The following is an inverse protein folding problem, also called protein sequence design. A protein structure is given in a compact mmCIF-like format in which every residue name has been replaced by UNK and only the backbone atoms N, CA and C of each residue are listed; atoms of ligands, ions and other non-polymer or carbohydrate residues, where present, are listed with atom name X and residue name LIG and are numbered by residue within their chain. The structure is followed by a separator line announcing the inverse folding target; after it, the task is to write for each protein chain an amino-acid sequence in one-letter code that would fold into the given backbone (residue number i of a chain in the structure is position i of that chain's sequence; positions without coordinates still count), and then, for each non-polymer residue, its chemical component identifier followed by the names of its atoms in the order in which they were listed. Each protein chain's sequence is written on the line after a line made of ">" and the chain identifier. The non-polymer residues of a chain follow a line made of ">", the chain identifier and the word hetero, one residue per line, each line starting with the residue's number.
data_IF_793261577739
#
_entry.id   IF_793261577739
#
_cell.length_a   1.000
_cell.length_b   1.000
_cell.length_c   1.000
_cell.angle_alpha   90.00
_cell.angle_beta   90.00
_cell.angle_gamma   90.00
#
_symmetry.space_group_name_H-M   'P 1'
#
loop_
_entity.id
_entity.type
_entity.pdbx_description
1 polymer ?
#
# COMPACT_ATOMS: atom_id res chain seq x y z
N UNK A 1 1.83 -0.27 -24.99
CA UNK A 1 3.05 -1.05 -25.11
C UNK A 1 3.09 -2.20 -24.19
N UNK A 2 3.49 -3.40 -24.29
CA UNK A 2 3.12 -4.42 -23.31
C UNK A 2 4.94 -4.75 -23.12
N UNK A 3 5.11 -4.38 -21.90
CA UNK A 3 6.68 -4.52 -21.87
C UNK A 3 7.16 -6.09 -21.39
N UNK A 4 7.07 -6.69 -22.95
CA UNK A 4 7.58 -8.41 -22.99
C UNK A 4 8.90 -8.30 -22.46
N UNK A 5 9.52 -7.55 -22.24
CA UNK A 5 11.29 -7.80 -21.29
C UNK A 5 10.72 -8.15 -19.83
N UNK A 6 10.11 -7.27 -19.68
CA UNK A 6 9.67 -6.84 -18.19
C UNK A 6 8.88 -7.99 -17.57
N UNK A 7 8.01 -8.73 -18.74
CA UNK A 7 7.45 -10.00 -18.19
C UNK A 7 7.80 -11.47 -18.49
N UNK A 8 9.40 -11.01 -19.18
CA UNK A 8 10.24 -12.54 -19.56
C UNK A 8 11.14 -12.52 -18.14
N UNK A 9 11.63 -11.15 -17.57
CA UNK A 9 12.69 -11.25 -16.95
C UNK A 9 12.03 -11.58 -15.60
N UNK A 10 10.55 -11.50 -15.35
CA UNK A 10 9.71 -11.41 -14.29
C UNK A 10 9.65 -13.37 -14.15
N UNK A 11 9.18 -13.77 -15.25
CA UNK A 11 9.04 -15.48 -15.19
C UNK A 11 10.02 -16.26 -15.58
N UNK A 12 11.12 -15.77 -16.19
CA UNK A 12 12.00 -16.43 -16.88
C UNK A 12 13.76 -16.25 -16.33
N UNK A 13 13.72 -15.12 -15.68
CA UNK A 13 14.68 -14.71 -15.02
C UNK A 13 15.65 -14.31 -16.37
N UNK A 14 15.12 -13.92 -17.26
CA UNK A 14 16.38 -13.87 -18.32
C UNK A 14 16.42 -12.05 -18.65
N UNK A 15 16.39 -11.62 -17.32
CA UNK A 15 17.09 -10.38 -17.62
C UNK A 15 18.65 -9.88 -17.00
N UNK A 16 18.72 -8.42 -17.22
CA UNK A 16 20.16 -7.70 -17.56
C UNK A 16 20.58 -7.87 -16.27
N UNK A 17 19.91 -7.82 -15.25
CA UNK A 17 20.20 -7.81 -13.56
C UNK A 17 19.72 -9.08 -12.70
N UNK A 18 20.32 -8.89 -11.28
CA UNK A 18 19.52 -9.91 -10.12
C UNK A 18 18.51 -8.79 -9.68
N UNK A 19 17.68 -9.36 -9.46
CA UNK A 19 16.21 -8.42 -8.88
C UNK A 19 16.98 -8.32 -7.40
N UNK A 20 16.12 -7.40 -6.87
CA UNK A 20 16.42 -6.71 -5.16
C UNK A 20 15.73 -7.53 -4.62
N UNK A 21 14.44 -8.11 -5.13
CA UNK A 21 13.71 -9.28 -4.31
C UNK A 21 13.93 -10.82 -4.23
N UNK A 22 15.21 -11.09 -4.57
CA UNK A 22 16.23 -12.20 -4.29
C UNK A 22 16.42 -12.56 -2.73
N UNK A 23 16.37 -11.01 -1.93
CA UNK A 23 16.84 -10.71 -0.78
C UNK A 23 15.73 -10.76 0.14
N UNK A 24 14.27 -10.80 -0.57
CA UNK A 24 13.07 -10.33 0.00
C UNK A 24 12.43 -11.96 0.86
N UNK A 25 12.86 -11.32 2.26
CA UNK A 25 12.38 -12.71 3.09
C UNK A 25 11.00 -12.32 3.80
N UNK A 26 10.16 -13.71 3.50
CA UNK A 26 8.91 -13.54 4.08
C UNK A 26 8.99 -14.12 5.45
N UNK A 27 7.59 -13.93 6.42
CA UNK A 27 7.77 -14.58 7.74
C UNK A 27 6.45 -14.92 7.59
N UNK A 28 6.68 -16.21 8.24
CA UNK A 28 5.82 -17.13 9.19
C UNK A 28 4.42 -16.85 10.03
N UNK A 29 3.03 -17.18 9.66
CA UNK A 29 2.18 -16.94 10.98
C UNK A 29 1.42 -17.75 11.76
N UNK A 30 0.88 -17.90 13.09
CA UNK A 30 0.21 -18.98 12.99
C UNK A 30 -0.95 -19.81 11.90
N UNK A 31 -1.00 -20.36 11.65
CA UNK A 31 -2.23 -21.03 10.96
C UNK A 31 -3.46 -20.87 11.06
N UNK A 32 -4.04 -21.29 12.41
CA UNK A 32 -5.05 -21.15 13.01
C UNK A 32 -5.63 -19.36 12.78
N UNK A 33 -4.96 -18.96 13.67
CA UNK A 33 -4.99 -17.03 14.15
C UNK A 33 -5.01 -16.24 12.78
N UNK A 34 -4.18 -16.73 11.76
CA UNK A 34 -4.40 -16.54 10.40
C UNK A 34 -5.49 -16.63 9.70
N UNK A 35 -5.73 -17.89 9.42
CA UNK A 35 -7.30 -18.14 9.38
C UNK A 35 -8.03 -17.48 9.99
N UNK A 36 -8.82 -17.48 10.90
CA UNK A 36 -9.57 -16.41 11.52
C UNK A 36 -9.67 -15.15 11.09
N UNK A 37 -8.49 -14.65 11.19
CA UNK A 37 -8.64 -13.22 10.80
C UNK A 37 -8.71 -12.88 9.22
N UNK A 38 -7.96 -13.75 8.34
CA UNK A 38 -8.18 -13.64 7.09
C UNK A 38 -9.83 -13.36 6.47
N UNK A 39 -10.59 -14.74 6.95
CA UNK A 39 -11.87 -14.88 7.37
C UNK A 39 -13.08 -13.92 7.90
N UNK A 40 -12.41 -13.21 9.04
CA UNK A 40 -13.18 -12.30 9.15
C UNK A 40 -13.12 -10.77 8.73
N UNK A 41 -11.92 -10.37 9.08
CA UNK A 41 -11.25 -8.98 8.23
C UNK A 41 -10.30 -9.00 7.30
N UNK A 42 -10.74 -10.09 6.52
CA UNK A 42 -9.62 -9.97 5.26
C UNK A 42 -7.89 -9.73 5.72
N UNK A 43 -7.27 -9.19 4.90
CA UNK A 43 -6.12 -9.44 4.98
C UNK A 43 -5.41 -7.78 4.16
N UNK A 44 -4.10 -7.45 4.87
CA UNK A 44 -3.69 -6.28 4.34
C UNK A 44 -4.19 -5.74 3.20
N UNK A 45 -4.47 -4.20 3.13
CA UNK A 45 -5.02 -3.41 1.89
C UNK A 45 -5.80 -3.77 1.25
N UNK A 46 -6.82 -5.30 1.66
CA UNK A 46 -8.25 -5.10 1.03
C UNK A 46 -9.52 -5.13 2.28
N UNK A 47 -9.12 -4.16 3.31
CA UNK A 47 -10.56 -4.38 3.89
C UNK A 47 -11.83 -4.23 3.53
N UNK A 48 -12.72 -5.05 3.66
CA UNK A 48 -13.89 -5.17 3.28
C UNK A 48 -14.94 -5.05 4.07
N UNK A 49 -15.03 -5.19 5.94
CA UNK A 49 -15.99 -4.86 6.80
C UNK A 49 -16.83 -6.37 6.59
N UNK A 50 -17.10 -7.12 5.78
CA UNK A 50 -17.68 -7.94 5.49
C UNK A 50 -17.86 -9.25 6.63
N UNK A 51 -16.55 -9.21 8.25
CA UNK A 51 -17.80 -10.00 9.81
C UNK A 51 -18.94 -9.30 9.45
N UNK A 52 -19.55 -8.42 9.40
CA UNK A 52 -21.09 -8.00 9.94
C UNK A 52 -21.80 -8.49 8.85
N UNK A 53 -21.65 -9.32 7.32
CA UNK A 53 -22.23 -10.04 6.68
C UNK A 53 -22.23 -11.41 7.22
N UNK A 54 -21.10 -12.02 7.86
CA UNK A 54 -21.27 -13.40 7.94
C UNK A 54 -22.14 -14.04 8.65
N UNK A 55 -22.42 -13.69 9.80
CA UNK A 55 -23.72 -13.99 10.08
C UNK A 55 -25.11 -13.67 9.49
N UNK A 56 -25.56 -12.61 8.90
CA UNK A 56 -26.65 -12.35 8.00
C UNK A 56 -26.95 -13.79 6.91
N UNK A 57 -25.31 -14.15 5.97
CA UNK A 57 -24.92 -14.80 5.24
C UNK A 57 -25.40 -16.03 5.64
N UNK A 58 -24.61 -16.43 6.92
CA UNK A 58 -24.94 -18.18 7.01
C UNK A 58 -26.71 -18.16 7.31
N UNK A 59 -27.35 -17.13 8.05
CA UNK A 59 -29.09 -17.18 8.29
C UNK A 59 -29.36 -17.45 7.44
N UNK A 60 -29.31 -16.69 6.29
CA UNK A 60 -29.70 -16.48 4.59
C UNK A 60 -29.39 -17.85 4.14
N UNK A 61 -28.45 -18.42 4.10
CA UNK A 61 -28.14 -20.12 3.79
C UNK A 61 -28.88 -20.91 4.16
N UNK A 62 -29.06 -20.80 5.64
CA UNK A 62 -29.62 -22.35 6.36
C UNK A 62 -31.02 -21.73 6.20
N UNK A 63 -31.74 -20.42 5.82
CA UNK A 63 -33.13 -20.38 5.73
C UNK A 63 -33.06 -20.78 4.30
N UNK A 64 -32.45 -20.71 3.65
CA UNK A 64 -32.72 -20.68 2.42
C UNK A 64 -32.62 -22.23 1.58
N UNK A 65 -31.98 -23.14 2.50
CA UNK A 65 -31.88 -24.17 2.56
C UNK A 65 -33.51 -25.41 2.75
N UNK A 66 -33.96 -24.74 4.11
CA UNK A 66 -34.96 -25.58 3.94
C UNK A 66 -36.39 -24.33 3.71
N UNK A 67 -35.90 -23.68 2.85
CA UNK A 67 -37.37 -23.00 2.20
C UNK A 67 -37.66 -24.07 0.42
N UNK A 68 -38.61 -23.94 0.05
CA UNK A 68 -38.66 -24.38 -1.60
C UNK A 68 -38.70 -23.82 -2.33
N UNK A 69 -37.71 -24.16 -3.39
CA UNK A 69 -37.03 -23.43 -4.52
C UNK A 69 -36.81 -24.26 -5.94
N UNK A 70 -37.67 -22.75 -6.39
CA UNK A 70 -37.90 -23.10 -7.55
C UNK A 70 -36.58 -23.76 -8.87
N UNK A 71 -36.25 -23.95 -9.99
CA UNK A 71 -34.73 -24.24 -10.48
C UNK A 71 -34.14 -23.03 -10.62
N UNK A 72 -34.45 -21.92 -10.50
CA UNK A 72 -33.73 -20.43 -10.64
C UNK A 72 -33.01 -20.70 -9.06
N UNK A 73 -33.83 -20.77 -8.45
CA UNK A 73 -33.67 -20.48 -7.08
C UNK A 73 -32.91 -21.48 -6.27
N UNK A 74 -32.58 -22.50 -7.08
CA UNK A 74 -31.45 -23.92 -7.03
C UNK A 74 -30.37 -23.32 -7.29
N UNK A 75 -30.39 -22.95 -8.30
CA UNK A 75 -29.09 -22.28 -9.06
C UNK A 75 -28.41 -21.68 -8.29
N UNK A 76 -29.48 -20.43 -7.75
CA UNK A 76 -28.69 -19.39 -6.90
C UNK A 76 -28.01 -19.51 -5.37
N UNK A 77 -28.80 -20.49 -5.21
CA UNK A 77 -28.39 -21.09 -3.55
C UNK A 77 -27.33 -21.72 -4.12
N UNK A 78 -27.12 -22.55 -4.88
CA UNK A 78 -25.86 -23.77 -5.42
C UNK A 78 -24.47 -22.85 -5.28
N UNK A 79 -24.80 -21.49 -6.12
CA UNK A 79 -23.60 -20.50 -6.28
C UNK A 79 -23.37 -19.99 -5.42
N UNK A 80 -24.11 -19.12 -4.48
CA UNK A 80 -23.78 -19.06 -3.13
C UNK A 80 -23.11 -19.90 -2.00
N UNK A 81 -23.64 -21.65 -1.77
CA UNK A 81 -22.87 -22.27 -1.34
C UNK A 81 -20.96 -22.25 -2.03
N UNK A 82 -21.22 -22.59 -2.70
CA UNK A 82 -20.14 -22.84 -3.87
C UNK A 82 -19.34 -21.52 -3.66
N UNK A 83 -19.71 -20.36 -3.23
CA UNK A 83 -19.01 -18.95 -3.10
C UNK A 83 -18.35 -19.23 -1.66
N UNK A 84 -19.61 -19.28 -1.03
CA UNK A 84 -19.08 -19.15 0.38
C UNK A 84 -17.93 -20.38 0.95
N UNK A 85 -18.09 -21.23 0.19
CA UNK A 85 -17.24 -22.52 0.55
C UNK A 85 -15.82 -22.10 -0.10
N UNK A 86 -15.64 -21.17 -1.22
CA UNK A 86 -14.62 -20.60 -2.17
C UNK A 86 -13.42 -19.47 -1.39
N UNK A 87 -14.58 -19.03 -0.53
CA UNK A 87 -13.86 -17.92 0.62
C UNK A 87 -13.29 -18.59 1.71
N UNK A 88 -13.81 -19.59 2.23
CA UNK A 88 -13.37 -20.35 3.26
C UNK A 88 -12.43 -21.15 2.64
N UNK A 89 -12.40 -20.98 1.53
CA UNK A 89 -10.58 -22.30 0.95
C UNK A 89 -9.98 -20.83 0.29
N UNK A 90 -9.84 -19.68 0.20
CA UNK A 90 -8.99 -18.78 -0.08
C UNK A 90 -8.40 -18.15 0.70
N UNK A 91 -9.31 -18.39 2.63
CA UNK A 91 -8.55 -18.06 3.64
C UNK A 91 -7.65 -18.85 4.41
N UNK A 92 -8.11 -19.96 3.96
CA UNK A 92 -7.42 -21.45 4.12
C UNK A 92 -5.90 -21.23 3.30
N UNK A 93 -5.82 -21.15 2.22
CA UNK A 93 -4.97 -21.24 1.25
C UNK A 93 -3.72 -20.17 1.60
N UNK A 94 -4.30 -18.83 1.87
CA UNK A 94 -3.92 -17.84 2.73
C UNK A 94 -3.28 -18.07 3.77
N UNK A 95 -3.48 -18.69 4.74
CA UNK A 95 -3.29 -19.11 6.03
C UNK A 95 -1.72 -20.26 5.60
N UNK A 96 -1.99 -20.74 4.49
CA UNK A 96 -1.12 -22.68 4.17
C UNK A 96 -0.02 -21.99 3.61
N UNK A 97 0.03 -20.49 3.03
CA UNK A 97 1.05 -19.66 2.29
C UNK A 97 2.04 -19.04 3.63
N UNK A 98 1.00 -19.05 4.44
CA UNK A 98 2.40 -18.29 5.54
C UNK A 98 3.02 -19.50 6.85
N UNK A 99 2.33 -20.83 6.13
CA UNK A 99 2.64 -21.90 7.17
C UNK A 99 4.76 -21.65 7.04
N UNK A 100 5.12 -21.96 8.10
CA UNK A 100 6.22 -22.14 8.55
C UNK A 100 7.10 -23.34 7.07
N UNK A 101 6.79 -24.06 7.69
CA UNK A 101 7.68 -25.19 5.61
C UNK A 101 7.34 -24.58 4.57
N UNK A 102 5.94 -23.65 4.55
CA UNK A 102 5.91 -23.20 3.26
C UNK A 102 6.91 -21.84 2.89
N UNK A 103 7.10 -21.16 3.94
CA UNK A 103 7.65 -19.73 4.17
C UNK A 103 9.28 -20.31 4.11
N UNK A 104 9.56 -20.87 4.95
CA UNK A 104 10.91 -21.93 4.68
C UNK A 104 11.30 -22.02 3.32
N UNK A 105 10.33 -22.54 2.93
CA UNK A 105 10.78 -23.88 1.56
C UNK A 105 10.59 -22.69 0.17
N UNK A 106 10.17 -21.49 0.51
CA UNK A 106 10.19 -20.09 -0.32
C UNK A 106 11.09 -19.11 -0.17
N UNK A 107 11.46 -19.20 1.27
CA UNK A 107 12.94 -18.07 1.18
C UNK A 107 13.87 -18.66 1.15
N UNK A 108 13.77 -20.35 0.87
CA UNK A 108 15.30 -20.79 0.00
C UNK A 108 14.88 -21.51 -1.34
N UNK A 109 14.15 -21.11 -1.82
CA UNK A 109 13.99 -20.90 -3.19
C UNK A 109 14.72 -19.38 -3.85
N UNK A 110 14.78 -19.86 -4.83
CA UNK A 110 16.00 -18.59 -6.04
C UNK A 110 14.31 -17.79 -6.69
N UNK A 111 14.53 -16.45 -7.90
CA UNK A 111 13.74 -16.71 -8.75
C UNK A 111 12.33 -16.12 -8.65
N UNK A 112 11.85 -16.52 -9.41
CA UNK A 112 9.94 -15.95 -9.44
C UNK A 112 9.57 -16.85 -8.26
N UNK A 113 10.04 -17.72 -7.90
CA UNK A 113 9.48 -19.10 -6.65
C UNK A 113 9.73 -18.18 -5.38
N UNK A 114 10.77 -17.34 -5.64
CA UNK A 114 10.96 -16.62 -3.95
C UNK A 114 10.23 -15.74 -4.01
N UNK A 115 9.97 -14.54 -4.34
CA UNK A 115 8.96 -13.26 -4.13
C UNK A 115 7.60 -13.46 -4.99
N UNK A 116 7.68 -14.43 -5.77
CA UNK A 116 6.12 -14.33 -5.87
C UNK A 116 5.06 -14.48 -4.83
N UNK A 117 4.11 -13.69 -4.75
CA UNK A 117 3.04 -13.15 -3.88
C UNK A 117 1.81 -14.50 -3.94
N UNK A 118 1.73 -15.66 -3.71
CA UNK A 118 0.70 -16.63 -4.14
C UNK A 118 -0.35 -16.02 -3.08
N UNK A 119 -0.29 -15.89 -2.00
CA UNK A 119 -1.46 -15.42 -1.20
C UNK A 119 -2.58 -14.34 -1.38
N UNK A 120 -1.78 -13.19 -2.70
CA UNK A 120 -2.33 -12.33 -2.97
C UNK A 120 -4.27 -12.65 -3.71
N UNK A 121 -4.27 -13.66 -4.07
CA UNK A 121 -5.26 -13.97 -4.11
C UNK A 121 -6.41 -13.49 -3.12
N UNK A 122 -5.91 -13.78 -2.32
CA UNK A 122 -6.94 -12.87 -1.53
C UNK A 122 -7.87 -11.35 -1.66
N UNK A 123 -6.71 -10.72 -3.02
CA UNK A 123 -7.43 -9.45 -3.46
C UNK A 123 -8.43 -9.24 -4.20
N UNK A 124 -9.72 -10.99 -4.31
CA UNK A 124 -10.84 -11.17 -4.73
C UNK A 124 -11.71 -11.30 -3.59
N UNK A 125 -11.31 -11.33 -2.09
CA UNK A 125 -12.13 -11.45 -1.12
C UNK A 125 -13.50 -10.22 -0.95
N UNK A 126 -12.61 -9.08 -1.16
CA UNK A 126 -13.78 -8.06 -1.23
C UNK A 126 -15.10 -8.11 -1.70
N UNK A 127 -15.09 -8.44 -3.35
CA UNK A 127 -15.72 -8.73 -4.48
C UNK A 127 -16.82 -9.99 -3.84
N UNK A 128 -15.82 -11.06 -3.68
CA UNK A 128 -17.04 -12.23 -3.68
C UNK A 128 -17.26 -11.96 -2.10
N UNK A 129 -17.48 -11.48 -1.30
CA UNK A 129 -17.46 -11.60 0.07
C UNK A 129 -19.50 -10.58 -0.28
N UNK A 130 -19.32 -9.81 -0.72
CA UNK A 130 -20.14 -8.93 -1.29
C UNK A 130 -21.24 -9.32 -2.85
N UNK A 131 -20.53 -10.11 -3.33
CA UNK A 131 -21.09 -11.22 -4.32
C UNK A 131 -21.79 -11.85 -3.81
N UNK A 132 -21.57 -12.69 -1.99
CA UNK A 132 -22.15 -13.86 -1.54
C UNK A 132 -23.29 -13.02 -0.67
N UNK A 133 -23.08 -12.09 -0.05
CA UNK A 133 -24.16 -11.22 0.34
C UNK A 133 -25.25 -11.26 -0.64
N UNK A 134 -24.85 -10.54 -1.67
CA UNK A 134 -25.97 -10.74 -2.37
C UNK A 134 -26.80 -11.76 -3.33
N UNK A 135 -25.72 -12.66 -3.14
CA UNK A 135 -26.12 -14.34 -3.88
C UNK A 135 -27.43 -14.86 -2.05
N UNK A 136 -27.15 -14.87 -1.12
CA UNK A 136 -28.18 -15.00 0.07
C UNK A 136 -28.88 -14.59 0.19
N UNK A 137 -28.70 -13.00 0.21
CA UNK A 137 -29.98 -12.14 0.55
C UNK A 137 -31.05 -12.40 -1.17
N UNK A 138 -30.58 -12.75 -2.37
CA UNK A 138 -31.64 -12.73 -3.48
C UNK A 138 -32.31 -14.17 -2.94
N UNK A 139 -32.01 -15.26 -2.71
CA UNK A 139 -32.47 -16.50 -1.62
C UNK A 139 -33.41 -15.95 -0.74
N UNK A 140 -33.40 -15.10 -0.23
CA UNK A 140 -34.45 -14.57 0.79
C UNK A 140 -35.47 -13.81 -0.06
N UNK A 141 -34.90 -12.87 -0.75
CA UNK A 141 -35.91 -12.20 -1.73
C UNK A 141 -36.70 -12.88 -2.18
N UNK A 142 -36.01 -13.97 -3.42
CA UNK A 142 -37.36 -14.42 -3.91
C UNK A 142 -38.27 -15.75 -3.37
N UNK A 143 -37.48 -16.19 -2.01
CA UNK A 143 -38.21 -17.21 -1.39
C UNK A 143 -39.69 -16.48 -1.01
N UNK A 144 -40.81 -17.65 -1.79
CA UNK A 144 -41.99 -17.16 -1.06
C UNK A 144 -42.63 -18.02 0.01
N UNK A 145 -43.04 -17.34 0.82
CA UNK A 145 -43.69 -17.10 2.01
C UNK A 145 -44.88 -17.48 1.98
N UNK A 146 -45.90 -18.08 2.81
CA UNK A 146 -47.65 -18.20 2.63
C UNK A 146 -48.00 -16.63 2.88
N UNK A 147 -48.60 -16.09 2.38
CA UNK A 147 -49.32 -14.23 2.67
C UNK A 147 -48.21 -13.62 2.11
N UNK A 148 -47.22 -13.97 0.89
CA UNK A 148 -46.40 -12.33 0.47
C UNK A 148 -47.00 -11.53 -0.29
N UNK A 149 -47.45 -10.51 1.24
CA UNK A 149 -47.68 -9.12 0.84
C UNK A 149 -46.87 -8.32 0.66
N UNK A 150 -47.52 -7.15 0.38
CA UNK A 150 -46.24 -5.90 -0.08
C UNK A 150 -45.69 -5.22 1.35
N UNK A 151 -46.28 -5.96 2.11
CA UNK A 151 -45.28 -5.71 3.72
C UNK A 151 -44.39 -6.93 4.21
N UNK A 152 -44.58 -7.84 3.73
CA UNK A 152 -42.92 -8.76 3.56
C UNK A 152 -42.49 -8.55 2.93
N UNK A 153 -42.20 -7.67 1.48
CA UNK A 153 -41.18 -7.59 0.56
C UNK A 153 -40.42 -6.27 1.58
N UNK A 154 -41.78 -5.36 1.94
CA UNK A 154 -40.56 -4.29 2.57
C UNK A 154 -39.99 -4.69 3.98
N UNK A 155 -40.25 -5.65 4.74
CA UNK A 155 -39.52 -5.97 5.85
C UNK A 155 -38.47 -6.84 5.23
N UNK A 156 -38.18 -7.83 4.15
CA UNK A 156 -37.23 -8.36 3.65
C UNK A 156 -35.92 -6.83 3.24
N UNK A 157 -36.68 -5.91 2.51
CA UNK A 157 -36.03 -5.05 2.12
C UNK A 157 -35.47 -4.28 3.19
N UNK A 158 -35.93 -3.96 4.51
CA UNK A 158 -35.72 -3.55 5.64
C UNK A 158 -34.23 -4.23 6.62
N UNK A 159 -34.61 -5.37 5.97
CA UNK A 159 -33.52 -6.43 6.56
C UNK A 159 -32.32 -6.35 6.00
N UNK A 160 -32.61 -6.35 4.68
CA UNK A 160 -31.17 -5.91 3.80
C UNK A 160 -30.54 -5.02 4.18
N UNK A 161 -31.95 -3.92 3.91
CA UNK A 161 -30.79 -2.62 4.60
C UNK A 161 -29.66 -2.44 5.63
N UNK A 162 -30.43 -3.29 6.95
CA UNK A 162 -29.97 -2.49 8.10
C UNK A 162 -28.73 -3.71 8.21
N UNK A 163 -28.83 -4.94 7.79
CA UNK A 163 -27.29 -5.50 7.08
C UNK A 163 -26.27 -4.33 6.42
N UNK A 164 -26.61 -3.75 6.00
CA UNK A 164 -25.96 -3.33 5.18
C UNK A 164 -25.38 -1.84 5.61
N UNK A 165 -26.10 -1.07 6.71
CA UNK A 165 -25.38 -0.61 7.32
C UNK A 165 -24.35 -0.41 8.03
N UNK A 166 -23.53 -1.65 8.97
CA UNK A 166 -22.03 -1.39 8.95
C UNK A 166 -21.06 -0.95 7.96
N UNK A 167 -21.35 -1.48 6.44
CA UNK A 167 -20.18 -0.95 5.30
C UNK A 167 -20.42 0.68 4.93
N UNK A 168 -21.55 1.48 5.24
CA UNK A 168 -21.66 2.69 5.29
C UNK A 168 -20.65 3.72 5.82
N UNK A 169 -20.07 2.74 7.03
CA UNK A 169 -18.58 3.07 7.38
C UNK A 169 -17.23 3.04 6.10
N UNK A 170 -17.32 2.06 5.62
CA UNK A 170 -16.51 1.90 4.01
C UNK A 170 -16.78 3.25 3.41
N UNK A 171 -18.10 3.45 2.81
CA UNK A 171 -18.21 4.82 2.01
C UNK A 171 -17.61 5.92 2.56
N UNK A 172 -17.74 6.10 3.92
CA UNK A 172 -17.27 7.29 4.69
C UNK A 172 -15.78 7.32 4.57
N UNK A 173 -15.07 6.23 4.81
CA UNK A 173 -13.64 6.38 5.26
C UNK A 173 -12.41 6.03 3.95
N UNK A 174 -13.19 5.01 3.13
CA UNK A 174 -12.53 4.75 1.86
C UNK A 174 -13.03 4.85 0.21
N UNK A 175 -14.70 5.97 0.12
CA UNK A 175 -15.05 6.31 -0.56
C UNK A 175 -14.36 7.59 -1.14
N UNK A 176 -13.51 7.23 -2.22
CA UNK A 176 -12.94 8.56 -3.17
C UNK A 176 -13.69 9.48 -3.18
N UNK A 177 -15.38 9.54 -3.71
CA UNK A 177 -16.10 10.40 -4.09
C UNK A 177 -16.49 11.04 -2.31
N UNK A 178 -16.88 10.74 -1.36
CA UNK A 178 -17.29 11.22 -0.36
C UNK A 178 -15.87 12.40 0.50
N UNK A 179 -14.89 11.87 0.34
CA UNK A 179 -13.73 12.49 0.91
C UNK A 179 -13.11 13.85 -0.31
N UNK A 180 -13.68 13.67 -1.59
CA UNK A 180 -13.88 14.77 -2.20
C UNK A 180 -14.29 15.89 -2.17
N UNK A 181 -15.62 15.09 -1.90
CA UNK A 181 -16.98 16.08 -1.73
C UNK A 181 -16.76 16.76 -0.82
N UNK A 182 -16.57 16.00 0.67
CA UNK A 182 -16.09 16.14 2.08
C UNK A 182 -15.03 17.41 1.79
N UNK A 183 -13.86 17.59 1.35
CA UNK A 183 -12.94 18.19 1.15
C UNK A 183 -13.19 19.62 0.08
N UNK A 184 -13.85 19.73 -0.97
CA UNK A 184 -14.28 20.96 -1.72
C UNK A 184 -15.38 21.54 -0.86
N UNK A 185 -15.79 21.09 -0.12
CA UNK A 185 -17.10 21.77 0.91
C UNK A 185 -16.32 21.96 2.18
N UNK A 186 -15.28 21.58 2.60
CA UNK A 186 -14.82 22.28 4.19
C UNK A 186 -13.45 22.29 3.98
N UNK A 187 -12.68 22.63 3.04
CA UNK A 187 -11.13 22.45 2.39
C UNK A 187 -10.27 22.02 3.31
N UNK A 188 -8.79 21.74 2.80
CA UNK A 188 -8.07 20.92 3.82
C UNK A 188 -7.43 21.20 5.09
N UNK A 189 -7.61 22.37 5.70
CA UNK A 189 -7.39 22.96 6.77
C UNK A 189 -8.84 22.18 7.82
N UNK A 190 -9.85 21.83 7.29
CA UNK A 190 -10.78 21.10 8.07
C UNK A 190 -10.32 19.93 8.14
N UNK A 191 -10.23 19.15 6.69
CA UNK A 191 -10.65 17.53 6.53
C UNK A 191 -9.03 16.84 6.92
N UNK A 192 -8.02 17.59 6.95
CA UNK A 192 -6.88 17.35 7.41
C UNK A 192 -6.64 16.26 5.77
N UNK A 193 -7.30 16.43 4.72
CA UNK A 193 -7.01 15.50 3.34
C UNK A 193 -5.66 16.44 2.20
N UNK A 194 -5.25 15.49 1.76
CA UNK A 194 -4.05 16.75 0.74
C UNK A 194 -4.29 16.33 -0.27
N UNK A 195 -4.77 17.09 -0.98
CA UNK A 195 -5.10 17.29 -2.38
C UNK A 195 -3.92 16.90 -3.42
N UNK A 196 -4.24 16.60 -4.60
CA UNK A 196 -2.98 16.36 -5.93
C UNK A 196 -2.43 17.22 -6.01
N UNK A 197 -2.58 18.69 -5.97
CA UNK A 197 -2.22 19.71 -6.22
C UNK A 197 -1.40 19.97 -4.98
N UNK A 198 -1.31 20.01 -3.86
CA UNK A 198 -0.94 19.91 -2.48
C UNK A 198 0.53 19.06 -2.76
N UNK A 199 -0.01 17.85 -3.07
CA UNK A 199 0.60 16.97 -2.91
C UNK A 199 2.47 16.65 -3.54
N UNK A 200 1.39 17.11 -5.36
CA UNK A 200 2.38 17.50 -6.27
C UNK A 200 3.57 18.14 -6.13
N UNK A 201 2.66 19.79 -5.73
CA UNK A 201 3.02 21.01 -5.52
C UNK A 201 4.25 21.48 -6.88
N UNK A 202 3.07 21.37 -7.88
CA UNK A 202 4.44 21.89 -9.20
C UNK A 202 5.11 23.20 -9.32
N UNK A 203 4.74 23.99 -8.56
CA UNK A 203 4.93 25.79 -8.40
C UNK A 203 6.13 25.37 -7.33
N UNK A 204 6.08 24.53 -6.43
CA UNK A 204 7.31 24.49 -5.29
C UNK A 204 8.20 24.11 -6.41
N UNK A 205 8.41 22.85 -7.08
CA UNK A 205 9.28 21.93 -7.81
C UNK A 205 9.67 23.25 -8.82
N UNK A 206 9.18 23.62 -9.24
CA UNK A 206 9.16 25.07 -10.48
C UNK A 206 10.19 25.86 -9.62
N UNK A 207 10.59 26.36 -8.68
CA UNK A 207 11.26 27.13 -7.46
C UNK A 207 12.38 26.53 -7.45
N UNK A 208 12.82 25.30 -6.82
CA UNK A 208 13.60 24.31 -6.65
C UNK A 208 14.32 24.39 -7.83
N UNK A 209 13.50 23.58 -9.29
CA UNK A 209 14.37 23.50 -10.59
C UNK A 209 15.13 24.87 -10.99
N UNK A 210 14.16 25.94 -11.03
CA UNK A 210 15.10 27.23 -11.26
C UNK A 210 15.93 27.71 -10.54
N UNK A 211 15.97 27.47 -9.00
CA UNK A 211 17.12 27.80 -7.79
C UNK A 211 18.27 27.10 -8.52
N UNK A 212 18.18 25.79 -9.01
CA UNK A 212 19.24 24.77 -9.07
C UNK A 212 19.87 25.34 -10.30
N UNK A 213 18.63 25.64 -11.41
CA UNK A 213 19.37 26.11 -12.65
C UNK A 213 19.98 25.44 -13.79
N UNK A 214 20.09 24.21 -13.33
CA UNK A 214 21.27 23.11 -13.98
C UNK A 214 19.94 22.17 -15.17
N UNK A 215 20.57 21.86 -15.89
CA UNK A 215 19.93 20.28 -16.83
C UNK A 215 19.63 19.08 -16.18
N UNK A 216 18.39 18.82 -15.66
CA UNK A 216 18.25 17.55 -14.39
C UNK A 216 18.54 16.61 -14.80
N UNK A 217 19.14 16.64 -16.10
CA UNK A 217 19.87 15.25 -16.70
C UNK A 217 21.56 15.81 -16.20
N UNK A 218 21.74 16.23 -15.90
CA UNK A 218 22.95 16.38 -15.35
C UNK A 218 23.58 15.52 -13.74
N UNK A 219 22.86 15.88 -13.43
CA UNK A 219 22.87 15.54 -11.59
C UNK A 219 21.90 14.44 -11.26
N UNK A 220 21.89 14.03 -10.10
CA UNK A 220 20.77 13.50 -9.65
C UNK A 220 20.20 13.76 -7.88
N UNK A 221 19.38 13.80 -7.94
CA UNK A 221 18.56 14.57 -6.32
C UNK A 221 18.53 12.78 -5.41
N UNK A 222 18.44 13.26 -4.37
CA UNK A 222 18.12 12.57 -2.94
C UNK A 222 16.63 12.89 -1.89
N UNK A 223 16.03 11.87 -1.33
CA UNK A 223 14.63 13.01 -0.79
C UNK A 223 15.22 12.25 0.90
N UNK A 224 14.80 13.28 1.67
CA UNK A 224 15.05 13.27 3.38
C UNK A 224 13.68 13.30 4.03
N UNK A 225 13.02 12.43 4.56
CA UNK A 225 12.00 12.64 4.96
C UNK A 225 10.70 13.03 4.33
N UNK A 226 10.74 12.89 3.08
CA UNK A 226 9.64 13.57 2.06
C UNK A 226 9.73 12.24 1.00
N UNK A 227 8.60 12.73 0.09
CA UNK A 227 8.44 11.33 -0.38
C UNK A 227 9.01 12.32 -2.00
N UNK A 228 9.92 11.07 -2.68
CA UNK A 228 10.30 11.34 -4.21
C UNK A 228 9.59 11.51 -5.00
N UNK A 229 8.32 11.19 -5.06
CA UNK A 229 7.63 11.34 -5.95
C UNK A 229 7.13 12.46 -6.48
N UNK A 230 6.86 13.41 -6.01
CA UNK A 230 6.28 15.19 -6.22
C UNK A 230 7.42 15.26 -7.39
N UNK A 231 9.33 15.17 -7.11
CA UNK A 231 9.98 15.21 -8.00
C UNK A 231 10.03 14.69 -8.98
N UNK A 232 10.22 13.35 -8.72
CA UNK A 232 9.83 12.59 -9.93
C UNK A 232 8.84 13.02 -11.00
N UNK A 233 7.89 13.21 -10.47
CA UNK A 233 6.75 13.99 -11.42
C UNK A 233 6.80 15.21 -12.54
N UNK A 234 8.00 15.64 -11.53
CA UNK A 234 8.33 17.46 -11.99
C UNK A 234 9.45 16.98 -12.97
N UNK A 235 10.23 15.79 -13.19
CA UNK A 235 11.17 15.25 -13.83
C UNK A 235 12.38 15.50 -13.61
N UNK A 236 12.61 15.59 -12.01
CA UNK A 236 14.08 15.49 -11.56
C UNK A 236 14.38 14.08 -11.81
N UNK A 237 15.85 13.72 -12.14
CA UNK A 237 16.32 12.34 -12.12
C UNK A 237 16.63 11.99 -10.52
N UNK A 238 16.35 10.81 -9.80
CA UNK A 238 16.88 10.68 -8.48
C UNK A 238 17.67 9.37 -8.52
N UNK A 239 18.34 9.26 -7.17
CA UNK A 239 18.98 8.19 -6.45
C UNK A 239 17.91 7.24 -5.57
N UNK A 240 16.90 7.86 -5.21
CA UNK A 240 15.98 7.39 -4.21
C UNK A 240 14.70 6.89 -4.84
N UNK A 241 13.84 5.92 -4.29
CA UNK A 241 12.93 5.63 -5.08
C UNK A 241 11.90 4.47 -4.51
N UNK A 242 11.03 4.18 -5.07
CA UNK A 242 9.82 3.14 -4.55
C UNK A 242 9.72 2.45 -5.63
N UNK A 243 10.55 1.01 -5.96
CA UNK A 243 10.60 0.02 -7.15
C UNK A 243 9.84 -1.47 -6.63
N UNK A 244 9.06 -2.16 -7.43
CA UNK A 244 8.78 -3.20 -7.03
C UNK A 244 10.16 -4.08 -7.99
N UNK A 245 10.89 -3.54 -8.69
CA UNK A 245 12.05 -4.61 -9.37
C UNK A 245 12.87 -3.44 -9.96
N UNK A 246 13.99 -3.93 -9.40
CA UNK A 246 15.72 -3.03 -9.84
C UNK A 246 16.76 -4.01 -9.15
N UNK A 247 17.74 -3.64 -9.15
CA UNK A 247 18.92 -4.60 -9.28
C UNK A 247 19.58 -4.36 -7.62
N UNK A 248 19.47 -5.68 -7.60
CA UNK A 248 20.35 -6.09 -6.20
C UNK A 248 21.50 -5.22 -6.11
N UNK A 249 22.37 -4.91 -7.00
CA UNK A 249 23.36 -3.93 -7.05
C UNK A 249 23.61 -3.26 -6.51
N UNK A 250 22.41 -2.28 -6.90
CA UNK A 250 21.65 -1.07 -6.51
C UNK A 250 21.38 -1.05 -5.50
N UNK A 251 20.42 -2.34 -4.91
CA UNK A 251 19.95 -2.08 -3.69
C UNK A 251 21.55 -2.19 -2.48
N UNK A 252 22.56 -2.76 -2.64
CA UNK A 252 23.20 -2.55 -1.58
C UNK A 252 24.49 -1.59 -1.83
N UNK A 253 24.53 -1.02 -2.84
CA UNK A 253 25.09 0.21 -3.43
C UNK A 253 24.45 1.51 -2.40
N UNK A 254 23.16 1.46 -2.40
CA UNK A 254 22.36 2.52 -1.51
C UNK A 254 22.08 1.89 -0.02
N UNK A 255 21.95 0.89 0.41
CA UNK A 255 22.50 0.32 1.63
C UNK A 255 23.90 0.84 1.60
N UNK A 256 24.68 0.94 1.14
CA UNK A 256 26.52 1.62 2.20
C UNK A 256 25.89 2.92 2.50
N UNK A 257 25.13 3.50 2.12
CA UNK A 257 24.65 5.30 1.69
C UNK A 257 24.17 5.18 3.84
N UNK A 258 23.12 4.20 3.58
CA UNK A 258 22.08 4.70 5.24
C UNK A 258 22.81 3.59 6.29
N UNK A 259 23.96 2.85 5.63
CA UNK A 259 24.63 1.83 6.65
C UNK A 259 24.53 1.46 8.29
N UNK A 260 24.66 3.25 8.64
CA UNK A 260 25.19 3.81 10.37
C UNK A 260 24.17 3.95 10.52
N UNK A 261 23.12 4.30 10.16
CA UNK A 261 21.62 4.66 10.32
C UNK A 261 20.94 2.98 10.33
N UNK A 262 20.77 2.53 9.79
CA UNK A 262 20.28 0.81 10.02
C UNK A 262 20.49 0.38 11.30
N UNK A 263 22.14 0.53 11.61
CA UNK A 263 22.80 -0.07 12.70
C UNK A 263 21.75 0.82 13.88
N UNK A 264 21.85 2.27 13.94
CA UNK A 264 20.67 2.43 14.92
C UNK A 264 19.55 2.38 15.23
N UNK A 265 18.82 1.66 14.05
CA UNK A 265 17.55 1.38 14.29
C UNK A 265 16.86 -0.09 13.65
N UNK A 266 16.51 -0.94 14.45
CA UNK A 266 16.07 -2.34 13.71
C UNK A 266 15.33 -2.46 12.89
N UNK A 267 14.02 -1.72 13.16
CA UNK A 267 13.02 -1.85 12.47
C UNK A 267 12.77 -1.30 11.14
N UNK A 268 13.82 -0.13 10.88
CA UNK A 268 14.35 -0.06 9.77
C UNK A 268 14.94 -0.53 8.59
N UNK A 269 16.13 -1.14 9.65
CA UNK A 269 17.40 -2.33 9.05
C UNK A 269 16.42 -3.41 8.50
N UNK A 270 15.67 -3.77 9.00
CA UNK A 270 14.86 -5.10 8.47
C UNK A 270 13.33 -4.52 7.72
N UNK A 271 13.34 -3.53 7.88
CA UNK A 271 12.50 -2.97 6.08
C UNK A 271 12.90 -3.10 5.20
N UNK A 272 13.93 -2.64 5.20
CA UNK A 272 15.03 -2.11 4.39
C UNK A 272 15.89 -3.68 3.58
N UNK A 273 16.32 -4.02 4.41
CA UNK A 273 16.86 -5.35 3.74
C UNK A 273 16.44 -6.64 3.64
N UNK A 274 14.93 -6.60 4.32
CA UNK A 274 14.37 -7.82 4.05
C UNK A 274 13.11 -7.67 2.89
N UNK A 275 12.65 -6.47 2.92
CA UNK A 275 11.44 -5.84 2.08
C UNK A 275 12.20 -5.00 1.03
N UNK A 276 12.78 -4.11 0.85
CA UNK A 276 13.71 -3.00 0.25
C UNK A 276 13.03 -2.78 -0.70
N UNK A 277 11.90 -2.58 -1.38
CA UNK A 277 11.48 -2.21 -2.13
C UNK A 277 11.42 -0.62 -2.56
N UNK A 278 11.93 0.23 -1.33
CA UNK A 278 12.08 1.72 -1.12
C UNK A 278 13.37 1.55 -0.60
N UNK A 279 14.64 2.55 -1.90
CA UNK A 279 15.74 3.32 -1.49
C UNK A 279 15.21 4.65 -0.94
N UNK A 280 14.81 4.79 0.39
CA UNK A 280 15.14 6.29 0.86
C UNK A 280 16.14 6.65 1.75
N UNK A 281 16.17 7.77 2.56
CA UNK A 281 17.22 8.06 3.05
C UNK A 281 16.70 7.69 4.84
N UNK A 282 16.36 6.61 5.02
CA UNK A 282 15.85 5.92 6.06
C UNK A 282 16.92 5.96 7.56
N UNK A 283 16.46 6.82 8.29
CA UNK A 283 17.10 6.75 9.69
C UNK A 283 16.93 6.93 10.78
N UNK A 284 17.57 7.08 12.14
CA UNK A 284 17.21 6.54 13.60
C UNK A 284 16.38 7.61 14.41
N UNK A 285 15.87 8.56 13.31
CA UNK A 285 15.29 9.77 14.12
C UNK A 285 13.80 9.93 13.58
N UNK A 286 13.92 10.27 12.38
CA UNK A 286 12.28 9.94 11.44
C UNK A 286 11.91 7.96 10.87
N UNK A 287 12.65 7.29 11.11
CA UNK A 287 12.62 5.42 11.03
C UNK A 287 12.41 5.60 9.05
N UNK A 288 11.27 5.18 8.81
CA UNK A 288 10.75 5.04 7.36
C UNK A 288 9.60 5.93 6.57
N UNK A 289 9.68 7.14 7.72
CA UNK A 289 8.66 8.21 7.64
C UNK A 289 9.28 9.33 6.64
N UNK A 290 8.04 9.58 5.32
CA UNK A 290 8.54 10.18 4.19
C UNK A 290 7.40 11.35 3.80
N UNK A 291 7.03 11.70 4.68
CA UNK A 291 5.73 12.50 4.60
C UNK A 291 6.15 13.61 6.15
N UNK A 292 6.87 14.26 6.02
CA UNK A 292 7.31 15.69 6.76
C UNK A 292 6.18 16.66 6.11
N UNK A 293 5.36 17.42 6.37
CA UNK A 293 5.17 18.27 6.14
C UNK A 293 5.40 19.67 6.72
N UNK A 294 5.37 21.02 5.55
CA UNK A 294 5.63 22.15 6.28
C UNK A 294 5.37 22.56 7.07
N UNK A 295 6.07 23.18 8.27
CA UNK A 295 6.19 23.85 9.05
C UNK A 295 5.98 22.75 10.49
N UNK A 296 6.79 21.49 10.12
CA UNK A 296 6.99 20.71 11.19
C UNK A 296 8.63 21.49 12.11
N UNK A 297 8.40 21.18 13.40
CA UNK A 297 9.07 21.37 14.17
C UNK A 297 10.63 20.89 14.24
N UNK A 298 10.70 19.70 13.04
CA UNK A 298 11.95 18.54 13.06
C UNK A 298 12.80 18.99 12.78
N UNK A 299 14.14 19.19 13.56
CA UNK A 299 15.69 19.63 12.90
C UNK A 299 16.98 18.49 13.01
N UNK A 300 16.92 17.66 11.77
CA UNK A 300 17.97 16.78 11.85
C UNK A 300 19.28 16.62 12.51
N UNK A 301 19.56 15.95 13.42
CA UNK A 301 21.27 16.65 14.24
C UNK A 301 21.77 14.72 14.41
N UNK A 302 23.10 14.68 14.05
CA UNK A 302 23.67 13.32 14.22
C UNK A 302 23.10 12.22 13.25
N UNK A 303 22.97 12.77 12.22
CA UNK A 303 22.87 11.69 10.64
C UNK A 303 24.32 11.51 10.53
N UNK A 304 24.03 10.29 9.91
CA UNK A 304 25.17 9.52 9.80
C UNK A 304 25.48 8.58 8.80
N UNK A 305 24.57 9.36 7.72
CA UNK A 305 24.94 8.91 6.10
C UNK A 305 26.31 9.11 5.45
N UNK A 306 26.50 7.91 4.82
CA UNK A 306 27.56 7.70 3.68
C UNK A 306 27.33 8.66 2.78
N UNK A 307 27.75 10.46 2.67
CA UNK A 307 27.62 11.16 1.57
C UNK A 307 28.71 10.85 0.83
N UNK A 308 30.11 10.08 0.33
CA UNK A 308 30.66 9.75 -0.24
C UNK A 308 30.05 9.28 -1.14
N UNK A 309 29.60 7.39 -0.38
CA UNK A 309 28.38 6.68 -1.05
C UNK A 309 27.49 6.93 -1.93
N UNK A 310 27.02 8.42 -0.85
CA UNK A 310 25.42 8.63 -1.71
C UNK A 310 26.00 9.84 -3.20
N UNK A 311 27.34 10.77 -3.24
CA UNK A 311 27.50 11.07 -4.52
C UNK A 311 28.36 10.00 -5.62
N UNK A 312 28.54 8.94 -4.62
CA UNK A 312 28.90 7.54 -5.85
C UNK A 312 27.81 7.23 -6.71
N UNK A 313 26.87 7.66 -5.89
CA UNK A 313 25.20 7.40 -6.99
C UNK A 313 25.08 8.10 -7.55
N UNK A 314 26.08 9.25 -8.22
CA UNK A 314 25.91 10.79 -8.90
C UNK A 314 24.62 11.13 -8.19
N UNK A 315 24.34 11.86 -6.66
CA UNK A 315 23.99 12.39 -6.33
C UNK A 315 24.27 13.98 -6.00
N UNK A 316 24.00 14.75 -6.14
CA UNK A 316 24.50 16.35 -6.15
C UNK A 316 23.71 17.09 -5.34
N UNK A 317 22.33 17.20 -4.92
CA UNK A 317 21.21 17.70 -4.58
C UNK A 317 20.52 16.75 -3.27
N UNK A 318 20.16 17.37 -2.34
CA UNK A 318 19.37 16.67 -1.16
C UNK A 318 18.07 17.25 -0.63
N UNK A 319 17.09 16.97 -1.31
CA UNK A 319 15.43 17.39 -0.62
C UNK A 319 15.22 17.21 0.73
N UNK A 320 15.36 17.97 1.65
CA UNK A 320 14.81 17.38 2.71
C UNK A 320 13.50 18.52 3.61
N UNK A 321 12.88 17.38 4.12
CA UNK A 321 11.44 17.78 4.86
C UNK A 321 11.68 18.59 6.02
N UNK A 322 12.56 18.62 6.37
CA UNK A 322 13.32 19.62 8.10
C UNK A 322 14.57 19.93 7.66
N UNK A 323 15.13 20.83 8.49
CA UNK A 323 16.51 21.08 8.54
C UNK A 323 17.52 20.18 9.03
N UNK A 324 18.96 20.50 8.51
CA UNK A 324 19.74 19.68 8.77
C UNK A 324 21.13 20.16 10.02
N UNK A 325 20.49 20.36 10.98
CA UNK A 325 21.17 21.43 12.14
C UNK A 325 22.95 21.05 11.80
N UNK A 326 23.27 20.24 11.73
CA UNK A 326 24.97 19.84 11.42
C UNK A 326 24.99 19.71 10.03
N UNK A 327 24.57 20.34 8.95
CA UNK A 327 24.99 20.37 7.50
C UNK A 327 26.36 20.31 7.31
N UNK A 328 27.12 21.64 7.74
CA UNK A 328 28.50 21.62 7.19
C UNK A 328 29.45 20.11 7.61
N UNK A 329 28.95 19.72 8.78
CA UNK A 329 29.71 18.07 8.86
C UNK A 329 29.21 17.04 8.02
N UNK A 330 28.75 17.44 7.45
CA UNK A 330 27.88 16.21 6.39
C UNK A 330 28.48 16.68 5.24
N UNK A 331 29.01 17.59 5.01
CA UNK A 331 30.13 18.59 3.92
C UNK A 331 28.69 19.03 3.06
N UNK A 332 27.90 19.40 3.65
CA UNK A 332 26.14 19.69 3.11
C UNK A 332 26.31 21.76 2.72
N UNK A 333 25.69 22.02 2.08
CA UNK A 333 25.57 23.40 1.60
C UNK A 333 24.41 23.65 1.58
N UNK A 334 23.49 24.47 2.53
CA UNK A 334 22.48 24.90 2.37
C UNK A 334 21.76 25.90 1.04
N UNK A 335 21.50 25.33 -0.58
CA UNK A 335 21.19 26.49 -1.38
C UNK A 335 19.83 27.17 -0.96
N UNK A 336 18.99 26.84 -0.01
CA UNK A 336 17.56 27.35 0.27
C UNK A 336 16.21 26.93 0.82
N UNK A 337 15.43 27.67 1.14
CA UNK A 337 14.09 26.43 1.84
C UNK A 337 13.24 27.40 1.23
N UNK A 338 12.33 26.27 0.15
CA UNK A 338 11.19 26.86 -0.23
C UNK A 338 10.49 26.17 0.10
N UNK A 339 9.03 27.01 -0.08
CA UNK A 339 7.64 26.78 0.51
C UNK A 339 6.37 27.63 -0.56
N UNK A 340 5.43 26.88 -0.80
CA UNK A 340 4.36 27.80 -1.71
C UNK A 340 2.67 27.45 -0.62
N UNK A 341 2.00 28.89 -0.57
CA UNK A 341 0.68 28.53 -0.01
C UNK A 341 0.40 27.50 0.24
N UNK A 342 0.12 26.83 -1.07
CA UNK A 342 -1.07 25.84 -1.40
C UNK A 342 -0.05 23.97 -1.34
N UNK A 343 1.18 23.98 -1.05
CA UNK A 343 2.05 22.90 -1.11
C UNK A 343 1.68 22.31 0.15
N UNK A 344 1.96 21.04 0.40
CA UNK A 344 1.86 20.17 1.59
C UNK A 344 3.31 20.47 2.16
N UNK A 345 4.66 20.02 1.29
CA UNK A 345 5.72 20.09 1.31
C UNK A 345 6.36 21.85 1.74
N UNK A 346 7.30 21.97 2.53
CA UNK A 346 8.20 22.76 2.71
C UNK A 346 9.91 21.79 2.31
N UNK A 347 11.07 22.45 1.68
CA UNK A 347 11.82 21.86 1.21
C UNK A 347 13.02 22.30 1.60
N UNK A 348 14.06 22.37 2.39
CA UNK A 348 15.15 22.64 2.25
C UNK A 348 15.67 22.08 0.97
N UNK A 349 16.58 22.82 0.54
CA UNK A 349 17.34 21.94 -0.67
C UNK A 349 19.00 22.21 -0.16
N UNK A 350 19.93 21.28 -0.01
CA UNK A 350 21.33 21.47 0.34
C UNK A 350 21.97 20.80 -1.06
N UNK A 351 23.02 21.50 -1.23
CA UNK A 351 24.46 20.81 -2.40
C UNK A 351 25.23 19.65 -1.28
N UNK A 352 25.90 18.72 -2.55
CA UNK A 352 26.39 17.66 -1.50
C UNK A 352 28.13 17.95 -2.00
#
# INVERSE_FOLDING_TARGET
>A
MVNRALIREILFGTGGYVSHREEMISSAMPFWKTFLDVFQNSAQHAPSLHKYFILPIILFLILGAFCKKDATDRKIYKAAVINFLFLIAIALFYAFCHLTAVVDWKNNATGFLHYFQMHRVYWLYPAAWYLEFAWAAAVLWRTKVPHTDVRMQAGKLAVILICLLPTLQLLKVNSGMYLNVNQINNGSGVTGYISWESWFAEDLMQEIDDAIGRDKSTYRVAHLGISPAPSLMHGFYTVDGYSNNYSLEYKHRFREVIAAELEKNEEVRVYFDLWGNRCYLFNSITGNYMQLKKGNTLVYEGLEFDMDALRELGCEYLFSGAEIGDAERMGLELVGYYETDDSYWGIWVYEL
#
